data_IF_681345862784
#
_entry.id   IF_681345862784
#
_cell.length_a   1.000
_cell.length_b   1.000
_cell.length_c   1.000
_cell.angle_alpha   90.00
_cell.angle_beta   90.00
_cell.angle_gamma   90.00
#
_symmetry.space_group_name_H-M   'P 1'
#
loop_
_entity.id
_entity.type
_entity.pdbx_description
1 polymer ?
#
# COMPACT_ATOMS: atom_id res chain seq x y z
N UNK A 1 -73.00 -27.93 -11.47
CA UNK A 1 -72.01 -28.89 -10.72
C UNK A 1 -70.89 -28.43 -10.40
N UNK A 2 -70.19 -27.07 -9.82
CA UNK A 2 -68.97 -26.35 -10.34
C UNK A 2 -67.90 -27.31 -9.74
N UNK A 3 -66.88 -28.18 -10.80
CA UNK A 3 -66.13 -29.24 -9.87
C UNK A 3 -64.74 -28.24 -10.10
N UNK A 4 -64.54 -28.12 -8.49
CA UNK A 4 -63.31 -27.67 -8.40
C UNK A 4 -62.05 -28.66 -8.48
N UNK A 5 -61.57 -28.42 -9.56
CA UNK A 5 -60.21 -29.12 -9.39
C UNK A 5 -59.28 -28.89 -8.43
N UNK A 6 -58.65 -29.64 -7.53
CA UNK A 6 -57.64 -29.67 -6.47
C UNK A 6 -56.17 -28.96 -7.11
N UNK A 7 -55.87 -27.74 -6.51
CA UNK A 7 -54.47 -27.27 -6.93
C UNK A 7 -53.45 -27.66 -6.30
N UNK A 8 -53.10 -28.19 -7.26
CA UNK A 8 -51.54 -29.03 -6.91
C UNK A 8 -50.66 -28.56 -5.92
N UNK A 9 -50.45 -29.21 -5.11
CA UNK A 9 -49.49 -28.42 -3.90
C UNK A 9 -47.87 -27.59 -4.57
N UNK A 10 -47.54 -28.73 -5.34
CA UNK A 10 -46.27 -27.99 -6.27
C UNK A 10 -46.63 -26.87 -7.02
N UNK A 11 -47.76 -26.41 -7.65
CA UNK A 11 -48.08 -25.41 -8.27
C UNK A 11 -48.53 -24.56 -7.40
N UNK A 12 -48.87 -24.24 -6.39
CA UNK A 12 -48.75 -23.51 -5.17
C UNK A 12 -47.66 -22.96 -4.82
N UNK A 13 -46.69 -24.07 -4.44
CA UNK A 13 -45.31 -23.47 -3.85
C UNK A 13 -44.57 -23.14 -4.73
N UNK A 14 -44.64 -22.95 -6.37
CA UNK A 14 -44.07 -22.29 -7.30
C UNK A 14 -44.42 -21.04 -7.54
N UNK A 15 -45.84 -20.78 -6.87
CA UNK A 15 -46.39 -19.48 -7.40
C UNK A 15 -46.11 -18.60 -5.89
N UNK A 16 -46.33 -19.26 -4.80
CA UNK A 16 -45.63 -18.42 -3.80
C UNK A 16 -44.51 -18.30 -3.71
N UNK A 17 -43.01 -18.96 -4.61
CA UNK A 17 -42.04 -18.47 -4.67
C UNK A 17 -41.55 -17.19 -5.79
N UNK A 18 -42.84 -17.45 -6.46
CA UNK A 18 -42.11 -16.80 -7.94
C UNK A 18 -43.04 -15.62 -7.01
N UNK A 19 -44.35 -15.24 -6.35
CA UNK A 19 -44.66 -14.11 -5.54
C UNK A 19 -43.74 -13.72 -4.27
N UNK A 20 -43.14 -14.04 -3.90
CA UNK A 20 -42.06 -13.90 -2.55
C UNK A 20 -40.89 -13.54 -3.66
N UNK A 21 -40.53 -14.11 -4.92
CA UNK A 21 -38.83 -13.22 -5.30
C UNK A 21 -39.49 -11.89 -6.05
N UNK A 22 -40.84 -12.18 -6.79
CA UNK A 22 -41.11 -10.56 -7.49
C UNK A 22 -41.06 -9.86 -6.73
N UNK A 23 -41.40 -10.07 -5.20
CA UNK A 23 -41.90 -8.73 -3.98
C UNK A 23 -40.62 -8.67 -3.32
N UNK A 24 -39.77 -9.32 -3.28
CA UNK A 24 -38.14 -8.98 -3.00
C UNK A 24 -37.42 -8.07 -3.70
N UNK A 25 -37.77 -8.16 -5.12
CA UNK A 25 -37.07 -8.20 -6.45
C UNK A 25 -37.68 -6.29 -5.90
N UNK A 26 -39.27 -6.03 -6.03
CA UNK A 26 -39.84 -4.95 -6.24
C UNK A 26 -39.27 -3.58 -4.30
N UNK A 27 -39.30 -4.91 -3.75
CA UNK A 27 -38.43 -4.28 -2.50
C UNK A 27 -37.15 -3.52 -2.58
N UNK A 28 -36.08 -4.53 -3.34
CA UNK A 28 -35.23 -4.10 -3.44
C UNK A 28 -35.04 -2.49 -4.25
N UNK A 29 -35.56 -2.79 -5.58
CA UNK A 29 -36.03 -1.62 -6.58
C UNK A 29 -36.81 -0.04 -5.77
N UNK A 30 -37.58 -0.71 -5.05
CA UNK A 30 -38.54 0.68 -3.87
C UNK A 30 -37.54 1.11 -2.58
N UNK A 31 -36.63 0.27 -2.29
CA UNK A 31 -35.66 0.91 -2.33
C UNK A 31 -34.65 2.04 -2.89
N UNK A 32 -34.50 2.94 -2.71
CA UNK A 32 -33.89 3.98 -3.46
C UNK A 32 -32.47 3.78 -3.06
N UNK A 33 -31.86 2.50 -3.57
CA UNK A 33 -30.41 1.85 -2.63
C UNK A 33 -30.08 3.06 -3.94
N UNK A 34 -28.82 4.14 -3.36
CA UNK A 34 -28.38 5.09 -4.06
C UNK A 34 -27.41 4.16 -4.44
N UNK A 35 -27.56 3.67 -5.77
CA UNK A 35 -26.35 3.46 -6.75
C UNK A 35 -25.14 4.06 -6.71
N UNK A 36 -25.34 5.09 -6.18
CA UNK A 36 -23.90 6.01 -5.85
C UNK A 36 -23.39 5.85 -4.62
N UNK A 37 -23.93 5.65 -3.69
CA UNK A 37 -23.51 5.04 -2.05
C UNK A 37 -23.11 3.99 -2.05
N UNK A 38 -23.50 2.40 -3.14
CA UNK A 38 -23.32 1.23 -3.41
C UNK A 38 -21.87 1.15 -4.34
N UNK A 39 -22.14 1.80 -5.36
CA UNK A 39 -20.37 2.28 -5.79
C UNK A 39 -19.44 3.04 -4.69
N UNK A 40 -20.04 3.94 -4.27
CA UNK A 40 -18.95 4.34 -3.22
C UNK A 40 -18.62 3.54 -2.09
N UNK A 41 -19.46 2.58 -1.59
CA UNK A 41 -18.65 1.60 -0.22
C UNK A 41 -18.05 0.52 -1.52
N UNK A 42 -18.45 0.09 -2.26
CA UNK A 42 -17.33 -0.88 -3.36
C UNK A 42 -16.14 -0.08 -3.57
N UNK A 43 -15.89 0.92 -3.89
CA UNK A 43 -14.71 1.39 -4.53
C UNK A 43 -13.78 1.62 -2.82
N UNK A 44 -14.57 2.03 -1.79
CA UNK A 44 -13.42 2.29 -0.98
C UNK A 44 -13.48 1.19 -0.16
N UNK A 45 -13.73 -0.36 -0.56
CA UNK A 45 -13.54 -1.63 0.28
C UNK A 45 -12.04 -1.84 -0.71
N UNK A 46 -12.19 -1.47 -2.49
CA UNK A 46 -11.19 -1.76 -3.25
C UNK A 46 -10.00 -0.82 -2.84
N UNK A 47 -10.29 0.72 -2.55
CA UNK A 47 -8.80 1.52 -2.19
C UNK A 47 -8.32 0.67 -0.87
N UNK A 48 -8.89 0.02 -0.06
CA UNK A 48 -8.52 -0.13 0.80
C UNK A 48 -7.15 -1.32 1.06
N UNK A 49 -8.06 -2.48 0.18
CA UNK A 49 -7.68 -3.35 -0.61
C UNK A 49 -6.41 -3.09 -1.19
N UNK A 50 -6.44 -2.46 -2.03
CA UNK A 50 -5.14 -1.74 -2.77
C UNK A 50 -4.19 -1.57 -2.09
N UNK A 51 -4.45 -0.70 -0.94
CA UNK A 51 -3.12 -0.02 0.05
C UNK A 51 -2.93 -1.02 0.30
N UNK A 52 -3.16 -1.67 0.99
CA UNK A 52 -2.72 -2.75 1.72
C UNK A 52 -1.97 -4.27 0.93
N UNK A 53 -2.34 -4.00 -0.37
CA UNK A 53 -1.67 -4.82 -1.56
C UNK A 53 -0.28 -4.16 -2.14
N UNK A 54 -0.13 -2.83 -2.12
CA UNK A 54 1.11 -2.26 -2.18
C UNK A 54 2.37 -2.98 -1.78
N UNK A 55 3.08 -3.16 -2.31
CA UNK A 55 4.68 -3.41 -1.68
C UNK A 55 5.07 -2.98 -0.71
N UNK A 56 5.24 -3.41 0.25
CA UNK A 56 6.49 -2.95 1.64
C UNK A 56 7.32 -2.08 0.93
N UNK A 57 7.77 -0.58 0.62
CA UNK A 57 8.91 -0.30 0.19
C UNK A 57 10.11 0.02 1.04
N UNK A 58 9.84 -1.64 2.09
CA UNK A 58 10.92 -1.19 3.25
C UNK A 58 11.72 -2.34 2.64
N UNK A 59 13.01 -1.49 2.56
CA UNK A 59 14.20 -1.77 2.25
C UNK A 59 14.66 -3.53 3.44
N UNK A 60 14.87 -4.37 3.34
CA UNK A 60 14.75 -5.15 4.71
C UNK A 60 16.28 -5.09 5.01
N UNK A 61 17.29 -5.03 4.23
CA UNK A 61 18.34 -5.29 4.55
C UNK A 61 19.55 -3.83 3.74
N UNK A 62 19.54 -2.80 4.18
CA UNK A 62 20.10 -1.46 3.54
C UNK A 62 21.58 -1.62 3.35
N UNK A 63 22.42 -2.24 4.24
CA UNK A 63 23.72 -2.62 3.81
C UNK A 63 24.05 -3.46 2.61
N UNK A 64 23.17 -4.57 2.13
CA UNK A 64 23.05 -5.15 0.91
C UNK A 64 22.93 -4.40 0.11
N UNK A 65 21.66 -3.42 0.17
CA UNK A 65 20.83 -2.48 -0.80
C UNK A 65 21.73 -1.16 -1.20
N UNK A 66 22.65 -0.98 -0.52
CA UNK A 66 23.50 0.46 -0.76
C UNK A 66 24.81 -0.10 -1.08
N UNK A 67 25.56 -0.19 -2.63
CA UNK A 67 26.58 -0.33 -2.63
C UNK A 67 27.69 0.81 -3.32
N UNK A 68 28.80 0.60 -2.88
CA UNK A 68 29.99 1.62 -3.31
C UNK A 68 31.29 1.04 -4.39
N UNK A 69 30.68 1.56 -5.70
CA UNK A 69 31.11 1.03 -6.48
C UNK A 69 32.16 2.53 -6.82
N UNK A 70 33.64 2.51 -7.89
CA UNK A 70 34.06 2.98 -8.15
C UNK A 70 33.87 4.53 -8.18
N UNK A 71 33.54 4.57 -6.57
CA UNK A 71 33.78 6.69 -6.23
C UNK A 71 31.81 6.36 -6.30
N UNK A 72 31.08 5.71 -6.70
CA UNK A 72 29.96 6.28 -5.96
C UNK A 72 29.18 5.23 -5.37
N UNK A 73 28.05 5.77 -4.63
CA UNK A 73 26.78 5.41 -3.53
C UNK A 73 25.61 5.05 -4.78
N UNK A 74 25.43 4.05 -4.60
CA UNK A 74 24.01 3.19 -5.20
C UNK A 74 23.51 2.90 -4.72
N UNK A 75 21.96 2.88 -4.87
CA UNK A 75 20.97 2.51 -4.68
C UNK A 75 19.91 2.42 -5.32
N UNK A 76 18.81 1.42 -5.19
CA UNK A 76 17.86 1.87 -6.37
C UNK A 76 18.25 2.20 -7.63
N UNK A 77 17.44 3.11 -7.91
CA UNK A 77 17.84 3.35 -9.30
C UNK A 77 19.07 4.92 -9.31
N UNK A 78 19.50 5.30 -7.82
CA UNK A 78 20.22 6.22 -7.86
C UNK A 78 21.82 5.80 -7.63
N UNK A 79 22.15 6.79 -8.48
CA UNK A 79 23.74 6.62 -7.96
C UNK A 79 24.49 7.94 -8.40
N UNK A 80 25.52 7.90 -7.14
CA UNK A 80 25.70 9.51 -6.64
C UNK A 80 27.13 9.39 -6.46
N UNK A 81 27.89 10.52 -7.00
CA UNK A 81 29.58 10.22 -6.52
C UNK A 81 29.67 10.64 -5.60
N UNK A 82 30.22 10.22 -4.42
CA UNK A 82 30.51 9.38 -3.18
C UNK A 82 30.64 10.66 -2.38
N UNK A 83 32.21 11.75 -3.54
CA UNK A 83 32.93 12.82 -2.89
C UNK A 83 31.72 13.57 -2.62
N UNK A 84 30.51 13.26 -2.78
CA UNK A 84 29.65 14.69 -3.17
C UNK A 84 28.66 14.55 -1.47
N UNK A 85 28.98 13.44 -1.18
CA UNK A 85 27.89 12.98 0.13
C UNK A 85 28.84 13.67 1.24
N UNK A 86 28.41 14.43 1.81
CA UNK A 86 28.86 15.18 3.17
C UNK A 86 28.15 15.47 4.41
N UNK A 87 26.53 14.85 3.83
CA UNK A 87 25.31 15.34 4.47
C UNK A 87 24.43 14.11 4.48
N UNK A 88 24.43 13.26 5.99
CA UNK A 88 23.77 12.09 5.69
C UNK A 88 22.18 11.92 6.29
N UNK A 89 20.94 12.01 6.35
CA UNK A 89 19.61 12.31 6.73
C UNK A 89 19.95 10.52 7.41
N UNK A 90 19.43 10.52 8.61
CA UNK A 90 19.80 9.13 9.19
C UNK A 90 18.51 9.11 10.64
N UNK A 91 17.54 9.08 10.57
CA UNK A 91 16.35 9.15 11.26
C UNK A 91 15.21 7.88 11.80
N UNK A 92 15.38 7.81 13.21
CA UNK A 92 15.02 6.69 13.36
C UNK A 92 14.05 6.15 14.05
N UNK A 93 13.04 6.05 14.13
CA UNK A 93 11.55 6.03 14.59
C UNK A 93 11.94 4.25 15.50
N UNK A 94 10.09 4.01 16.20
CA UNK A 94 10.10 2.88 16.71
C UNK A 94 10.26 1.52 16.02
N UNK A 95 9.71 1.43 15.17
CA UNK A 95 10.08 -0.04 13.90
C UNK A 95 10.94 0.78 13.07
N UNK A 96 11.33 1.75 12.26
CA UNK A 96 11.87 1.87 11.11
C UNK A 96 12.54 3.55 10.94
N UNK A 97 13.81 3.22 10.05
CA UNK A 97 14.49 4.11 10.00
C UNK A 97 14.85 4.72 8.27
N UNK A 98 14.85 5.85 8.09
CA UNK A 98 14.54 6.55 7.19
C UNK A 98 15.75 7.11 6.59
N UNK A 99 16.47 6.96 5.74
CA UNK A 99 17.50 7.37 4.77
C UNK A 99 17.45 8.65 4.02
N UNK A 100 18.26 9.65 3.96
CA UNK A 100 18.45 10.42 2.50
C UNK A 100 19.58 10.83 2.44
N UNK A 101 19.59 11.36 1.27
CA UNK A 101 20.50 12.27 0.85
C UNK A 101 20.26 13.53 0.70
N UNK A 102 19.83 14.66 1.44
CA UNK A 102 19.15 16.01 1.32
C UNK A 102 20.06 16.94 0.69
N UNK A 103 21.46 16.60 0.65
CA UNK A 103 22.24 17.66 -0.25
C UNK A 103 22.20 17.22 -2.22
N UNK A 104 22.00 16.23 -2.27
CA UNK A 104 22.07 15.15 -3.51
C UNK A 104 21.00 14.87 -4.08
N UNK A 105 20.15 15.83 -3.99
CA UNK A 105 18.65 16.09 -4.88
C UNK A 105 18.91 14.99 -6.30
N UNK A 106 18.45 14.01 -6.81
CA UNK A 106 18.05 12.96 -8.23
C UNK A 106 17.07 14.13 -8.27
N UNK A 107 16.05 14.64 -8.20
CA UNK A 107 15.08 15.37 -8.90
C UNK A 107 14.67 16.83 -7.70
N UNK A 108 13.94 17.58 -8.54
CA UNK A 108 13.37 18.73 -7.67
C UNK A 108 12.72 18.13 -6.28
N UNK A 109 13.05 18.88 -5.31
CA UNK A 109 12.37 18.93 -4.24
C UNK A 109 11.86 17.42 -3.52
N UNK A 110 12.86 16.69 -4.14
CA UNK A 110 13.02 14.65 -3.47
C UNK A 110 14.23 14.42 -3.05
N UNK A 111 14.85 14.51 -2.03
CA UNK A 111 15.96 14.19 -1.88
C UNK A 111 15.98 12.43 -2.31
N UNK A 112 17.18 11.73 -2.37
CA UNK A 112 16.64 10.16 -3.10
C UNK A 112 17.21 9.13 -1.13
N UNK A 113 16.71 8.63 -1.05
CA UNK A 113 16.72 7.77 0.24
C UNK A 113 15.32 6.84 0.36
N UNK A 114 15.44 6.19 0.89
CA UNK A 114 14.42 4.64 1.47
C UNK A 114 14.13 4.45 3.21
N UNK A 115 13.33 3.70 3.37
CA UNK A 115 12.89 3.20 4.58
C UNK A 115 13.68 2.19 5.00
N UNK A 116 13.67 1.61 5.92
CA UNK A 116 14.49 0.21 6.35
C UNK A 116 14.13 -0.28 8.13
N UNK A 117 14.01 -1.18 8.36
CA UNK A 117 13.54 -1.51 9.55
C UNK A 117 14.95 -1.21 10.80
N UNK A 118 14.22 -0.68 11.73
CA UNK A 118 14.98 0.63 13.07
C UNK A 118 16.35 -0.33 13.50
N UNK A 119 16.04 -1.35 13.71
CA UNK A 119 17.16 -2.59 14.21
C UNK A 119 18.41 -2.31 13.72
N UNK A 120 18.31 -2.20 12.33
CA UNK A 120 19.63 -2.13 11.26
C UNK A 120 20.28 -0.64 11.00
N UNK A 121 19.59 0.08 12.19
CA UNK A 121 20.00 1.26 12.02
C UNK A 121 21.67 1.84 12.04
N UNK A 122 22.16 1.13 13.51
CA UNK A 122 23.30 1.17 13.99
C UNK A 122 24.51 0.16 13.19
N UNK A 123 24.20 -0.78 12.57
CA UNK A 123 24.68 -1.34 11.20
C UNK A 123 25.07 -0.33 10.40
N UNK A 124 23.96 -0.09 9.95
CA UNK A 124 24.07 1.02 8.67
C UNK A 124 25.03 1.98 8.62
N UNK A 125 24.61 2.52 10.01
CA UNK A 125 25.45 4.00 10.42
C UNK A 125 27.19 3.88 10.46
N UNK A 126 27.71 2.60 10.86
CA UNK A 126 28.74 2.05 10.78
C UNK A 126 28.96 1.91 9.12
N UNK A 127 28.23 1.26 8.42
CA UNK A 127 28.89 0.84 7.19
C UNK A 127 28.87 2.30 6.34
N UNK A 128 27.77 2.84 6.52
CA UNK A 128 27.86 4.36 5.69
C UNK A 128 29.12 5.49 6.25
N UNK A 129 29.75 5.30 7.40
CA UNK A 129 31.14 5.79 8.16
C UNK A 129 32.27 5.13 7.91
N UNK A 130 32.15 3.67 7.43
CA UNK A 130 33.53 3.16 6.69
C UNK A 130 33.47 3.44 5.12
N UNK A 131 32.81 3.48 4.71
CA UNK A 131 32.44 4.47 3.04
C UNK A 131 32.80 5.21 2.68
N UNK A 132 31.91 6.22 3.14
CA UNK A 132 31.87 7.41 2.73
C UNK A 132 33.23 8.29 3.92
N UNK A 133 34.10 7.72 5.00
CA UNK A 133 34.96 8.43 5.86
C UNK A 133 33.98 9.38 6.90
N UNK A 134 34.19 11.02 6.92
CA UNK A 134 34.12 11.93 7.80
C UNK A 134 32.90 12.37 7.10
N UNK A 135 31.67 12.13 7.41
CA UNK A 135 30.30 12.73 6.83
C UNK A 135 29.67 12.95 8.14
N UNK A 136 28.33 14.06 8.18
CA UNK A 136 27.60 14.76 8.62
C UNK A 136 26.18 13.34 8.90
N UNK A 137 26.10 13.42 9.82
CA UNK A 137 24.99 12.51 10.13
C UNK A 137 23.74 14.21 10.65
N UNK A 138 22.99 14.16 10.19
CA UNK A 138 21.46 15.02 10.41
C UNK A 138 20.72 14.45 11.22
N UNK A 139 19.63 14.41 12.07
CA UNK A 139 18.60 14.13 12.91
C UNK A 139 17.98 15.30 12.51
#
# INVERSE_FOLDING_TARGET
MTSSTPINKKTLMHAALAALSAGLILWIVRQEVNLLLMLGVFNLVWIVKWCKSMPDSTIKDPVKYVTFNNGQIQFGSTSIPAHKVTRVALETTNEHCYFSLPYNPTSPGNPPGFVFPARKAAEFKRYLQTELGDIHFIH
#
